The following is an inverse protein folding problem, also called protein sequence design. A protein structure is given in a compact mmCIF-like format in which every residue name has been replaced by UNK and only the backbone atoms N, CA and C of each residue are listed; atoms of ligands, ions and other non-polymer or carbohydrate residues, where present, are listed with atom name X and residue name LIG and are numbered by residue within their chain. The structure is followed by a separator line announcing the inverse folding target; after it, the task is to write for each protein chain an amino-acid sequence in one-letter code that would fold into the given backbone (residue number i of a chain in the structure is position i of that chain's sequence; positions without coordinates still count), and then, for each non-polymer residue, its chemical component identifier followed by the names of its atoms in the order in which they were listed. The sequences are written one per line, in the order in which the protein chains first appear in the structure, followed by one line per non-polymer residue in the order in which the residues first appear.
data_IF_414232055912
#
_entry.id   IF_414232055912
#
_cell.length_a   1.000
_cell.length_b   1.000
_cell.length_c   1.000
_cell.angle_alpha   90.00
_cell.angle_beta   90.00
_cell.angle_gamma   90.00
#
_symmetry.space_group_name_H-M   'P 1'
#
loop_
_entity.id
_entity.type
_entity.pdbx_description
1 polymer ?
#
# COMPACT_ATOMS: atom_id res chain seq x y z
N UNK A 1 33.74 10.40 4.44
CA UNK A 1 32.34 11.46 4.61
C UNK A 1 32.44 11.56 5.66
N UNK A 2 31.91 13.26 6.43
CA UNK A 2 31.50 13.47 7.48
C UNK A 2 30.24 13.25 7.98
N UNK A 3 29.72 12.61 9.26
CA UNK A 3 28.79 12.34 9.89
C UNK A 3 27.90 13.94 9.94
N UNK A 4 26.74 13.92 9.04
CA UNK A 4 26.07 15.15 9.38
C UNK A 4 25.28 15.20 10.86
N UNK A 5 26.12 16.26 11.49
CA UNK A 5 25.91 16.94 12.67
C UNK A 5 24.08 17.04 12.77
N UNK A 6 23.30 16.19 13.48
CA UNK A 6 21.75 16.32 13.40
C UNK A 6 21.53 18.16 14.21
N UNK A 7 21.20 18.88 13.42
CA UNK A 7 21.14 20.22 14.18
C UNK A 7 19.71 19.86 15.32
N UNK A 8 20.07 20.25 16.80
CA UNK A 8 19.17 20.24 17.71
C UNK A 8 18.18 20.32 17.17
N UNK A 9 17.26 19.99 17.00
CA UNK A 9 15.54 20.37 16.23
C UNK A 9 14.92 19.81 17.54
N UNK A 10 13.80 20.47 17.91
CA UNK A 10 12.57 20.45 18.70
C UNK A 10 11.96 18.48 18.74
N UNK A 11 12.43 18.23 20.18
CA UNK A 11 11.89 16.43 20.44
C UNK A 11 10.53 16.35 20.14
N UNK A 12 10.86 15.62 19.12
CA UNK A 12 9.47 15.03 18.31
C UNK A 12 8.83 14.72 19.73
N UNK A 13 7.52 14.87 19.38
CA UNK A 13 6.46 14.31 20.52
C UNK A 13 6.48 12.94 20.46
N UNK A 14 6.49 12.30 21.17
CA UNK A 14 5.76 10.45 20.84
C UNK A 14 4.66 10.37 20.95
N UNK A 15 4.13 8.94 21.14
CA UNK A 15 3.10 8.63 21.72
C UNK A 15 2.82 8.36 23.60
N UNK A 16 3.83 7.87 23.63
CA UNK A 16 4.52 8.01 25.37
C UNK A 16 4.24 9.02 26.19
N UNK A 17 4.77 10.04 25.55
CA UNK A 17 4.48 11.84 26.08
C UNK A 17 3.40 12.25 25.25
N UNK A 18 2.48 12.31 24.77
CA UNK A 18 1.20 12.35 24.00
C UNK A 18 0.19 11.87 25.10
N UNK A 19 0.59 10.38 25.59
CA UNK A 19 -0.24 9.87 26.50
C UNK A 19 -0.12 10.37 27.79
N UNK A 20 0.87 10.32 28.39
CA UNK A 20 1.12 11.38 29.81
C UNK A 20 0.62 12.72 29.81
N UNK A 21 0.81 13.64 28.94
CA UNK A 21 -0.09 14.71 28.70
C UNK A 21 -1.74 14.78 28.71
N UNK A 22 -2.45 14.26 27.80
CA UNK A 22 -3.83 13.69 27.94
C UNK A 22 -4.11 12.67 28.98
N UNK A 23 -3.17 12.00 30.02
CA UNK A 23 -3.74 11.17 30.94
C UNK A 23 -4.53 10.14 30.21
N UNK A 24 -4.08 9.28 29.26
CA UNK A 24 -4.87 8.12 28.76
C UNK A 24 -3.26 7.36 28.66
N UNK A 25 -3.68 5.73 28.30
CA UNK A 25 -3.11 5.16 27.71
C UNK A 25 -2.58 4.91 26.72
N UNK A 26 -1.27 4.53 25.97
CA UNK A 26 -0.89 4.59 24.84
C UNK A 26 -1.73 3.87 24.03
N UNK A 27 -2.13 3.01 24.14
CA UNK A 27 -2.85 2.13 23.50
C UNK A 27 -4.53 3.12 23.00
N UNK A 28 -4.72 3.73 24.13
CA UNK A 28 -5.70 4.96 23.71
C UNK A 28 -5.28 5.46 22.74
N UNK A 29 -4.28 6.19 22.88
CA UNK A 29 -3.76 7.50 21.82
C UNK A 29 -3.50 6.31 20.56
N UNK A 30 -3.17 5.42 20.91
CA UNK A 30 -2.98 4.74 19.34
C UNK A 30 -4.27 4.44 18.72
N UNK A 31 -5.33 4.05 19.34
CA UNK A 31 -6.68 3.82 18.37
C UNK A 31 -7.14 5.35 18.75
N UNK A 32 -7.62 6.22 19.30
CA UNK A 32 -7.91 6.88 18.73
C UNK A 32 -7.52 8.19 17.67
N UNK A 33 -6.19 7.59 16.88
CA UNK A 33 -5.29 8.32 16.20
C UNK A 33 -5.76 7.25 14.56
N UNK A 34 -5.68 5.92 14.89
CA UNK A 34 -5.91 5.07 13.70
C UNK A 34 -6.98 5.36 13.54
N UNK A 35 -8.20 5.81 13.93
CA UNK A 35 -9.68 5.10 13.89
C UNK A 35 -10.24 3.76 14.36
N UNK A 36 -9.50 3.24 14.59
CA UNK A 36 -9.65 1.57 15.60
C UNK A 36 -9.88 1.52 16.92
N UNK A 37 -10.85 0.83 16.83
CA UNK A 37 -10.92 0.78 18.32
C UNK A 37 -12.03 1.08 19.34
N UNK A 38 -12.54 0.56 20.50
CA UNK A 38 -13.40 1.60 21.01
C UNK A 38 -12.60 2.99 22.05
N UNK A 39 -12.73 3.51 21.36
CA UNK A 39 -12.57 5.25 21.95
C UNK A 39 -13.63 5.99 21.86
N UNK A 40 -13.87 6.93 23.28
CA UNK A 40 -15.12 7.86 22.97
C UNK A 40 -14.38 8.82 22.44
N UNK A 41 -15.64 9.32 21.22
CA UNK A 41 -15.49 10.47 20.64
C UNK A 41 -15.01 11.85 21.12
N UNK A 42 -15.02 12.18 22.18
CA UNK A 42 -14.48 13.36 23.27
C UNK A 42 -13.12 12.53 23.28
N UNK A 43 -12.77 11.35 23.88
CA UNK A 43 -11.37 11.59 23.92
C UNK A 43 -10.76 11.59 22.71
N UNK A 44 -10.87 10.80 21.33
CA UNK A 44 -10.35 10.78 20.33
C UNK A 44 -10.45 12.02 19.37
N UNK A 45 -11.41 13.30 20.15
CA UNK A 45 -11.46 14.59 19.43
C UNK A 45 -9.98 15.72 20.26
N UNK A 46 -9.96 14.94 21.91
CA UNK A 46 -8.71 15.70 22.27
C UNK A 46 -7.92 14.93 21.83
N UNK A 47 -7.36 13.62 21.82
CA UNK A 47 -5.89 13.41 21.09
C UNK A 47 -5.63 13.23 19.62
N UNK A 48 -6.81 14.00 19.13
CA UNK A 48 -6.41 14.21 17.48
C UNK A 48 -6.30 15.81 17.56
N UNK A 49 -7.21 16.73 18.14
CA UNK A 49 -6.55 17.72 18.78
C UNK A 49 -5.11 18.26 18.67
N UNK A 50 -5.10 17.41 20.16
CA UNK A 50 -3.35 17.37 20.40
C UNK A 50 -2.70 17.12 19.67
N UNK A 51 -2.56 16.02 18.91
CA UNK A 51 -1.60 15.70 17.90
C UNK A 51 -1.33 16.47 16.63
N UNK A 52 -2.47 17.43 16.25
CA UNK A 52 -2.54 18.68 15.21
C UNK A 52 -1.92 19.54 16.06
N UNK A 53 -2.19 19.97 16.97
CA UNK A 53 -1.23 21.48 17.65
C UNK A 53 0.47 20.91 17.94
N UNK A 54 0.67 19.79 18.16
CA UNK A 54 2.33 19.31 18.62
C UNK A 54 2.54 18.83 17.09
N UNK A 55 2.29 19.06 15.96
CA UNK A 55 2.56 19.12 14.65
C UNK A 55 3.50 17.36 14.78
N UNK A 56 2.15 16.21 15.26
CA UNK A 56 2.68 15.30 15.39
C UNK A 56 2.31 14.18 14.37
N UNK A 57 3.43 13.83 13.72
CA UNK A 57 3.26 12.98 12.55
C UNK A 57 3.62 11.50 12.88
N UNK A 58 2.38 10.65 12.85
CA UNK A 58 2.30 8.52 13.02
C UNK A 58 3.53 8.48 12.42
N UNK A 59 4.59 7.29 13.52
CA UNK A 59 5.50 6.33 12.78
C UNK A 59 5.03 5.50 12.51
N UNK A 60 5.23 5.66 10.92
CA UNK A 60 4.62 4.35 9.74
C UNK A 60 5.31 3.28 10.23
N UNK A 61 6.20 3.45 10.59
CA UNK A 61 7.62 2.48 10.93
C UNK A 61 6.79 1.52 11.72
N UNK A 62 6.76 2.62 13.11
CA UNK A 62 6.36 1.94 14.32
C UNK A 62 5.02 1.02 13.93
N UNK A 63 4.11 1.73 13.36
CA UNK A 63 2.52 1.44 12.92
C UNK A 63 2.52 -0.34 12.29
N UNK A 64 3.61 0.00 11.19
CA UNK A 64 3.90 -1.30 10.04
C UNK A 64 5.19 -2.44 11.63
N UNK A 65 5.35 -2.38 12.25
CA UNK A 65 5.84 -3.06 13.32
C UNK A 65 4.84 -3.79 13.76
N UNK A 66 4.07 -3.16 14.33
CA UNK A 66 2.56 -3.74 15.11
C UNK A 66 1.86 -4.60 14.05
N UNK A 67 1.51 -3.58 13.02
CA UNK A 67 0.40 -3.92 12.15
C UNK A 67 0.60 -5.52 10.93
N UNK A 68 2.48 -5.59 11.01
CA UNK A 68 2.94 -6.66 9.74
C UNK A 68 2.31 -5.70 8.48
N UNK A 69 2.26 -4.83 8.17
CA UNK A 69 2.23 -4.36 7.06
C UNK A 69 3.13 -3.26 6.93
N UNK A 70 3.47 -3.27 5.53
CA UNK A 70 3.94 -1.96 4.96
C UNK A 70 3.97 -0.97 4.54
N UNK A 71 2.82 -0.89 4.62
CA UNK A 71 2.11 0.11 3.91
C UNK A 71 1.70 0.55 2.41
N UNK A 72 2.71 -0.01 1.90
CA UNK A 72 3.30 -0.08 0.33
C UNK A 72 2.38 -1.15 -0.47
N UNK A 73 2.05 -0.67 -2.03
CA UNK A 73 1.24 -1.41 -3.07
C UNK A 73 2.69 -1.36 -4.28
N UNK A 74 2.70 -2.48 -4.77
CA UNK A 74 3.77 -2.51 -5.88
C UNK A 74 3.07 -2.60 -7.41
N UNK A 75 3.40 -1.36 -7.88
CA UNK A 75 2.52 -1.12 -9.41
C UNK A 75 3.60 -1.32 -10.36
N UNK A 76 3.21 -2.59 -10.82
CA UNK A 76 4.47 -3.38 -12.05
C UNK A 76 3.90 -3.00 -13.40
N UNK A 77 5.44 -2.68 -14.09
CA UNK A 77 5.18 -2.55 -15.38
C UNK A 77 6.35 -3.22 -16.39
N UNK A 78 6.12 -3.96 -17.65
CA UNK A 78 6.92 -3.98 -18.85
C UNK A 78 7.66 -2.52 -18.61
N UNK A 79 9.70 -3.15 -18.77
CA UNK A 79 10.66 -2.58 -18.78
C UNK A 79 10.90 -2.10 -20.54
N UNK A 80 9.59 -3.13 -21.39
CA UNK A 80 9.70 -2.77 -23.09
C UNK A 80 8.52 -1.68 -23.26
N UNK A 81 7.29 -1.42 -22.15
CA UNK A 81 6.97 0.00 -22.11
C UNK A 81 7.44 0.99 -21.90
N UNK A 82 8.28 1.68 -22.65
CA UNK A 82 9.88 2.58 -22.13
C UNK A 82 9.01 4.18 -23.03
N UNK A 83 7.27 3.57 -22.57
CA UNK A 83 6.16 4.97 -23.46
C UNK A 83 5.44 4.53 -21.59
N UNK A 84 5.85 6.06 -20.57
CA UNK A 84 4.75 6.01 -19.37
C UNK A 84 4.18 6.84 -20.51
N UNK A 85 4.32 7.61 -21.57
CA UNK A 85 3.23 8.83 -22.21
C UNK A 85 2.13 8.24 -22.54
N UNK A 86 2.19 6.88 -22.71
CA UNK A 86 0.62 6.48 -23.27
C UNK A 86 -0.26 6.62 -22.14
N UNK A 87 -1.57 7.30 -22.74
CA UNK A 87 -2.86 7.49 -22.08
C UNK A 87 -3.27 7.04 -20.92
N UNK A 88 -3.39 5.38 -21.30
CA UNK A 88 -3.95 3.99 -20.63
C UNK A 88 -2.83 4.37 -19.24
N UNK A 89 -1.53 4.09 -19.61
CA UNK A 89 -0.61 4.16 -18.48
C UNK A 89 -0.58 5.88 -17.40
N UNK A 90 -0.67 6.29 -17.79
CA UNK A 90 -0.77 7.77 -17.11
C UNK A 90 -2.31 7.67 -15.86
N UNK A 91 -3.32 7.49 -16.72
CA UNK A 91 -4.51 7.30 -16.24
C UNK A 91 -4.71 5.80 -15.15
N UNK A 92 -3.55 4.91 -15.41
CA UNK A 92 -3.91 4.15 -14.48
C UNK A 92 -2.80 4.61 -13.53
N UNK A 93 -1.40 4.69 -13.71
CA UNK A 93 -0.88 5.06 -12.50
C UNK A 93 -1.33 6.65 -11.41
N UNK A 94 -2.14 7.36 -12.32
CA UNK A 94 -3.29 8.71 -11.49
C UNK A 94 -4.14 8.26 -10.60
N UNK A 95 -4.66 6.93 -11.10
CA UNK A 95 -6.23 6.03 -10.36
C UNK A 95 -5.66 5.47 -9.51
N UNK A 96 -4.37 4.31 -9.37
CA UNK A 96 -4.05 3.90 -8.33
C UNK A 96 -3.32 4.73 -7.30
N UNK A 97 -2.83 5.45 -8.05
CA UNK A 97 -2.06 6.58 -6.75
C UNK A 97 -2.83 7.31 -5.89
N UNK A 98 -4.21 8.05 -6.56
CA UNK A 98 -4.77 8.42 -5.42
C UNK A 98 -5.83 7.69 -4.73
N UNK A 99 -5.83 6.51 -5.29
CA UNK A 99 -6.76 5.43 -4.27
C UNK A 99 -5.91 4.91 -3.52
N UNK A 100 -4.65 4.28 -3.60
CA UNK A 100 -3.73 3.90 -2.66
C UNK A 100 -3.66 5.11 -1.67
N UNK A 101 -3.44 6.75 -1.82
CA UNK A 101 -3.34 7.29 -1.27
C UNK A 101 -4.31 7.65 -0.23
N UNK A 102 -5.21 7.89 -0.25
CA UNK A 102 -6.48 7.68 0.25
C UNK A 102 -6.61 7.06 1.31
N UNK A 103 -6.23 6.07 1.01
CA UNK A 103 -6.59 4.60 2.20
C UNK A 103 -4.73 4.68 2.91
N UNK A 104 -4.28 5.61 2.83
CA UNK A 104 -2.43 5.87 3.15
C UNK A 104 -1.88 4.46 3.05
N UNK A 105 -1.49 4.28 1.73
CA UNK A 105 -0.78 3.29 1.21
C UNK A 105 0.53 4.38 0.42
N UNK A 106 1.45 3.83 -0.28
CA UNK A 106 2.67 4.51 -0.92
C UNK A 106 2.58 3.16 -2.00
N UNK A 107 3.02 4.29 -3.24
CA UNK A 107 3.09 3.52 -4.30
C UNK A 107 4.25 2.77 -4.69
N UNK A 108 4.90 2.01 -4.98
CA UNK A 108 6.45 1.41 -5.37
C UNK A 108 5.85 1.39 -7.10
N UNK A 109 6.67 2.15 -7.84
CA UNK A 109 6.62 1.94 -9.23
C UNK A 109 7.40 1.06 -9.29
N UNK A 110 7.95 -0.92 -9.89
CA UNK A 110 8.12 -2.06 -10.24
C UNK A 110 8.75 -1.57 -11.59
N UNK A 111 9.77 -2.01 -12.67
CA UNK A 111 9.89 -2.03 -13.92
C UNK A 111 10.81 -3.28 -13.99
N UNK A 112 10.11 -4.41 -14.78
CA UNK A 112 10.59 -5.74 -14.74
C UNK A 112 10.57 -6.19 -16.52
N UNK A 113 11.52 -6.56 -16.79
CA UNK A 113 11.73 -7.54 -17.80
C UNK A 113 10.68 -8.47 -18.44
N UNK A 114 10.63 -8.99 -19.29
CA UNK A 114 10.12 -10.42 -19.79
C UNK A 114 9.71 -11.41 -18.83
N UNK A 115 11.03 -11.95 -18.52
CA UNK A 115 11.65 -13.27 -17.94
C UNK A 115 12.26 -12.36 -16.52
N UNK A 116 12.35 -11.33 -16.34
CA UNK A 116 13.07 -10.72 -15.43
C UNK A 116 12.37 -10.79 -13.90
N UNK A 117 12.62 -11.59 -13.04
CA UNK A 117 11.44 -11.67 -11.45
C UNK A 117 12.41 -10.88 -10.45
N UNK A 118 13.70 -10.52 -10.47
CA UNK A 118 14.41 -10.43 -9.08
C UNK A 118 14.20 -9.07 -8.55
N UNK A 119 13.40 -8.33 -9.56
CA UNK A 119 12.99 -6.84 -8.43
C UNK A 119 11.72 -7.19 -7.63
N UNK A 120 10.67 -7.95 -8.35
CA UNK A 120 9.80 -8.65 -7.25
C UNK A 120 10.33 -9.38 -6.35
N UNK A 121 11.02 -10.33 -6.43
CA UNK A 121 11.47 -11.49 -5.55
C UNK A 121 12.11 -10.68 -4.36
N UNK A 122 12.73 -9.10 -4.42
CA UNK A 122 13.56 -8.07 -3.49
C UNK A 122 12.48 -8.35 -2.53
N UNK A 123 11.37 -7.43 -3.27
CA UNK A 123 10.47 -6.82 -2.70
C UNK A 123 9.51 -7.29 -1.24
N UNK A 124 9.09 -8.83 -2.21
CA UNK A 124 8.53 -10.00 -1.74
C UNK A 124 9.66 -10.48 -0.22
N UNK A 125 10.54 -10.95 -0.67
CA UNK A 125 11.80 -11.34 0.25
C UNK A 125 11.60 -10.11 1.84
N UNK A 126 11.77 -9.47 1.35
CA UNK A 126 12.20 -8.17 2.42
C UNK A 126 10.64 -7.49 2.45
N UNK A 127 9.88 -7.85 2.38
CA UNK A 127 8.54 -8.03 2.90
C UNK A 127 8.18 -6.48 2.69
N UNK A 128 8.34 -5.62 1.34
CA UNK A 128 8.39 -4.19 1.42
C UNK A 128 7.18 -3.73 0.52
N UNK A 129 5.95 -4.84 0.26
CA UNK A 129 4.98 -4.59 -0.26
C UNK A 129 3.69 -5.69 0.39
N UNK A 130 2.42 -4.70 0.56
CA UNK A 130 1.71 -6.03 0.78
C UNK A 130 0.72 -6.21 -0.17
N UNK A 131 0.87 -5.72 -0.99
CA UNK A 131 0.05 -6.00 -2.42
C UNK A 131 0.53 -5.44 -4.02
N UNK A 132 0.29 -6.29 -4.87
CA UNK A 132 1.07 -6.16 -6.27
C UNK A 132 -0.18 -5.86 -7.33
N UNK A 133 0.00 -5.22 -8.35
CA UNK A 133 -0.61 -4.58 -9.39
C UNK A 133 0.00 -4.98 -10.54
N UNK A 134 -0.68 -5.93 -10.99
CA UNK A 134 0.52 -5.98 -12.79
C UNK A 134 -0.10 -5.28 -13.89
N UNK A 135 0.15 -4.53 -14.20
CA UNK A 135 -0.26 -3.36 -14.77
C UNK A 135 0.62 -3.72 -16.46
N UNK A 136 0.35 -4.76 -16.48
CA UNK A 136 1.32 -5.47 -17.79
C UNK A 136 0.41 -6.62 -18.28
N UNK A 137 -0.06 -7.37 -19.70
CA UNK A 137 -0.15 -8.35 -19.99
C UNK A 137 0.96 -9.13 -21.29
N UNK A 138 1.52 -10.51 -20.18
CA UNK A 138 2.11 -11.46 -20.92
C UNK A 138 0.82 -12.64 -20.91
N UNK A 139 1.26 -13.32 -21.95
CA UNK A 139 0.32 -14.71 -22.24
C UNK A 139 1.18 -15.83 -20.91
N UNK A 140 2.12 -15.92 -20.57
CA UNK A 140 2.98 -16.02 -19.64
C UNK A 140 3.56 -15.55 -18.83
N UNK A 141 3.34 -14.82 -17.98
CA UNK A 141 3.83 -13.83 -17.10
C UNK A 141 4.61 -14.50 -15.80
N UNK A 142 5.53 -14.75 -15.78
CA UNK A 142 6.83 -15.96 -14.50
C UNK A 142 6.39 -14.93 -13.37
N UNK A 143 6.01 -14.23 -13.24
CA UNK A 143 5.77 -13.21 -12.18
C UNK A 143 4.07 -14.08 -11.06
N UNK A 144 3.57 -14.29 -12.17
CA UNK A 144 2.08 -15.10 -11.71
C UNK A 144 2.48 -16.40 -10.75
N UNK A 145 3.13 -17.28 -10.84
CA UNK A 145 3.57 -18.59 -10.21
C UNK A 145 4.06 -18.26 -8.81
N UNK A 146 5.03 -17.22 -8.97
CA UNK A 146 5.76 -16.68 -8.09
C UNK A 146 5.11 -15.37 -6.68
N UNK A 147 3.91 -14.79 -7.35
CA UNK A 147 3.09 -14.04 -6.50
C UNK A 147 1.65 -15.16 -6.00
N UNK A 148 1.62 -16.19 -6.51
CA UNK A 148 0.57 -17.30 -5.95
C UNK A 148 1.15 -17.92 -5.12
N UNK A 149 2.64 -18.39 -5.14
CA UNK A 149 3.08 -18.82 -4.14
C UNK A 149 3.86 -18.17 -3.02
N UNK A 150 3.84 -17.08 -3.19
CA UNK A 150 4.37 -16.02 -2.11
C UNK A 150 2.72 -15.21 -1.29
N UNK A 151 1.66 -15.97 -1.45
CA UNK A 151 0.85 -15.65 -0.66
C UNK A 151 -0.14 -13.91 -0.42
N UNK A 152 1.24 -13.52 -1.56
CA UNK A 152 0.63 -12.16 -1.55
C UNK A 152 -0.73 -11.59 -2.59
N UNK A 153 -1.77 -10.80 -1.60
CA UNK A 153 -2.53 -10.33 -2.80
C UNK A 153 -2.35 -9.43 -4.13
N UNK A 154 -2.68 -10.35 -5.21
CA UNK A 154 -2.55 -9.41 -6.32
C UNK A 154 -3.17 -9.43 -7.24
N UNK A 155 -3.41 -8.25 -8.53
CA UNK A 155 -4.45 -8.25 -9.36
C UNK A 155 -3.54 -7.95 -10.87
N UNK A 156 -4.39 -8.12 -11.92
CA UNK A 156 -3.66 -8.01 -12.95
C UNK A 156 -4.41 -7.00 -13.99
N UNK A 157 -3.52 -6.10 -14.42
CA UNK A 157 -4.75 -5.35 -15.27
C UNK A 157 -4.30 -5.90 -16.88
N UNK A 158 -5.69 -6.48 -17.61
CA UNK A 158 -5.26 -7.32 -18.65
C UNK A 158 -5.59 -8.80 -18.61
N UNK A 159 -5.33 -9.48 -19.94
CA UNK A 159 -5.73 -11.11 -19.71
C UNK A 159 -4.68 -12.39 -19.37
N UNK A 160 -4.25 -12.53 -18.54
CA UNK A 160 -3.44 -13.65 -18.87
C UNK A 160 -4.15 -14.96 -18.98
N UNK A 161 -3.14 -16.32 -19.90
CA UNK A 161 -3.93 -17.14 -19.83
C UNK A 161 -4.54 -17.79 -18.92
N UNK A 162 -3.62 -17.50 -17.35
CA UNK A 162 -3.89 -18.08 -16.23
C UNK A 162 -5.10 -17.52 -15.63
N UNK A 163 -6.20 -18.74 -15.64
CA UNK A 163 -7.75 -18.12 -15.16
C UNK A 163 -7.81 -17.95 -13.92
N UNK A 164 -6.65 -18.16 -13.13
CA UNK A 164 -6.65 -18.43 -11.55
C UNK A 164 -6.52 -17.11 -11.08
N UNK A 165 -6.65 -16.16 -11.61
CA UNK A 165 -6.40 -14.79 -11.47
C UNK A 165 -7.12 -13.99 -11.89
N UNK A 166 -7.51 -13.30 -10.28
CA UNK A 166 -8.17 -11.96 -9.94
C UNK A 166 -7.64 -10.76 -11.16
N UNK A 167 -8.57 -10.75 -12.28
CA UNK A 167 -8.20 -9.72 -13.40
C UNK A 167 -8.98 -8.35 -13.11
N UNK A 168 -8.14 -7.65 -13.18
CA UNK A 168 -9.09 -5.98 -13.34
C UNK A 168 -9.69 -5.88 -13.94
N UNK A 169 -10.89 -5.41 -13.91
CA UNK A 169 -11.87 -4.63 -13.91
C UNK A 169 -12.04 -3.90 -15.31
N UNK A 170 -11.31 -3.91 -16.41
CA UNK A 170 -11.79 -3.53 -17.43
C UNK A 170 -12.58 -4.94 -18.30
N UNK A 171 -13.13 -5.62 -17.81
CA UNK A 171 -13.64 -6.73 -17.91
C UNK A 171 -14.63 -6.95 -16.88
N UNK A 172 -14.83 -5.87 -15.41
CA UNK A 172 -16.10 -6.67 -15.01
C UNK A 172 -17.46 -5.93 -16.17
N UNK A 173 -17.82 -6.58 -16.70
CA UNK A 173 -18.52 -6.63 -17.64
C UNK A 173 -19.66 -7.59 -16.67
N UNK A 174 -20.77 -7.23 -16.07
CA UNK A 174 -21.48 -7.65 -15.54
C UNK A 174 -21.70 -9.21 -15.61
N UNK A 175 -22.21 -9.82 -14.05
CA UNK A 175 -22.23 -11.22 -14.03
C UNK A 175 -23.45 -11.66 -14.97
N UNK A 176 -23.13 -11.87 -15.95
CA UNK A 176 -23.63 -13.07 -16.47
C UNK A 176 -24.73 -13.98 -16.19
N UNK A 177 -26.04 -13.23 -16.18
CA UNK A 177 -27.12 -14.23 -15.17
C UNK A 177 -27.44 -15.27 -16.23
N UNK A 178 -26.76 -16.24 -15.95
CA UNK A 178 -27.23 -17.55 -16.67
C UNK A 178 -28.12 -18.14 -16.44
N UNK A 179 -29.27 -17.77 -18.08
CA UNK A 179 -30.72 -17.64 -18.03
C UNK A 179 -30.83 -19.50 -17.82
N UNK A 180 -31.52 -20.21 -16.67
CA UNK A 180 -31.83 -21.47 -17.22
C UNK A 180 -32.28 -22.02 -18.27
N UNK A 181 -31.44 -22.45 -19.21
CA UNK A 181 -31.97 -23.27 -20.16
C UNK A 181 -33.13 -24.43 -19.42
N UNK A 182 -34.89 -23.92 -19.81
CA UNK A 182 -36.07 -24.64 -19.89
C UNK A 182 -35.64 -26.32 -20.74
#
# INVERSE_FOLDING_TARGET
MPRRKQTEGEKKIDISQMAEDLGVSKTTVSRALSGNGRVSEATRARVVQYAKEKNYVPNMLARGLVTQQSYNISLVFSRQFGNLAAPFLRKTVSAVYDIATRNDYDVLMTMVGEQETSPMQRLLINRKIDGVILARTLERDPLIPMLQKSGIPFVAIGRPADQDVILSLIHISEPTRRTPIS
#
